data_IF_604252986489
#
_entry.id   IF_604252986489
#
_cell.length_a   1.000
_cell.length_b   1.000
_cell.length_c   1.000
_cell.angle_alpha   90.00
_cell.angle_beta   90.00
_cell.angle_gamma   90.00
#
_symmetry.space_group_name_H-M   'P 1'
#
loop_
_entity.id
_entity.type
_entity.pdbx_description
1 polymer ?
#
# COMPACT_ATOMS: atom_id res chain seq x y z
N UNK A 1 28.88 -51.13 5.32
CA UNK A 1 28.48 -49.96 5.67
C UNK A 1 27.50 -49.05 4.45
N UNK A 2 26.62 -48.56 4.84
CA UNK A 2 26.38 -47.61 3.71
C UNK A 2 26.21 -46.50 4.06
N UNK A 3 27.18 -45.73 3.76
CA UNK A 3 27.83 -44.12 4.02
C UNK A 3 26.35 -43.37 3.41
N UNK A 4 26.00 -42.36 4.47
CA UNK A 4 24.83 -42.21 5.01
C UNK A 4 24.39 -40.94 3.25
N UNK A 5 23.70 -41.35 2.41
CA UNK A 5 23.11 -39.97 1.22
C UNK A 5 22.98 -38.58 2.03
N UNK A 6 23.91 -38.14 1.79
CA UNK A 6 23.62 -36.16 2.30
C UNK A 6 22.63 -35.92 1.13
N UNK A 7 21.68 -36.13 0.90
CA UNK A 7 20.42 -36.10 -0.08
C UNK A 7 20.29 -34.18 0.26
N UNK A 8 21.47 -33.78 -0.34
CA UNK A 8 21.23 -32.14 -0.77
C UNK A 8 20.55 -32.24 -1.64
N UNK A 9 19.02 -31.39 -1.16
CA UNK A 9 17.92 -30.87 -1.56
C UNK A 9 18.55 -29.36 -2.69
N UNK A 10 18.15 -29.16 -3.71
CA UNK A 10 18.75 -28.07 -4.76
C UNK A 10 17.75 -27.36 -4.60
N UNK A 11 18.15 -26.05 -3.38
CA UNK A 11 17.10 -24.87 -3.76
C UNK A 11 16.96 -23.92 -4.71
N UNK A 12 16.13 -24.17 -5.83
CA UNK A 12 16.00 -23.52 -6.64
C UNK A 12 15.97 -22.05 -6.23
N UNK A 13 17.14 -21.51 -6.57
CA UNK A 13 17.52 -19.68 -6.71
C UNK A 13 17.03 -19.44 -7.53
N UNK A 14 16.29 -19.06 -7.85
CA UNK A 14 15.57 -18.43 -10.03
C UNK A 14 16.61 -17.26 -9.65
N UNK A 15 16.80 -17.29 -10.57
CA UNK A 15 18.53 -16.14 -10.69
C UNK A 15 16.90 -14.68 -11.10
N UNK A 16 16.95 -13.40 -10.61
CA UNK A 16 16.35 -12.18 -10.51
C UNK A 16 16.07 -12.57 -11.98
N UNK A 17 15.10 -12.41 -12.46
CA UNK A 17 13.96 -12.29 -13.60
C UNK A 17 14.76 -10.30 -14.51
N UNK A 18 14.80 -9.81 -15.39
CA UNK A 18 15.52 -8.77 -16.17
C UNK A 18 14.59 -7.63 -15.47
N UNK A 19 13.52 -7.97 -14.97
CA UNK A 19 12.42 -6.79 -14.32
C UNK A 19 12.89 -6.63 -12.98
N UNK A 20 13.17 -7.40 -12.36
CA UNK A 20 14.11 -7.35 -10.82
C UNK A 20 15.15 -6.91 -10.75
N UNK A 21 16.32 -7.03 -11.41
CA UNK A 21 17.78 -6.47 -11.85
C UNK A 21 17.54 -4.98 -12.30
N UNK A 22 16.53 -4.75 -13.31
CA UNK A 22 16.07 -3.05 -13.81
C UNK A 22 15.48 -2.31 -12.45
N UNK A 23 14.77 -2.88 -11.97
CA UNK A 23 14.24 -1.85 -10.88
C UNK A 23 14.87 -1.82 -9.76
N UNK A 24 15.24 -0.89 -9.66
CA UNK A 24 15.94 -0.13 -7.91
C UNK A 24 14.81 -0.78 -7.00
N UNK A 25 14.96 -1.44 -5.80
CA UNK A 25 14.24 -1.45 -4.72
C UNK A 25 13.86 -0.16 -4.09
N UNK A 26 14.68 1.20 -3.94
CA UNK A 26 14.34 2.44 -3.62
C UNK A 26 13.50 2.87 -4.58
N UNK A 27 13.16 2.88 -5.64
CA UNK A 27 12.29 3.70 -6.41
C UNK A 27 10.98 2.79 -6.08
N UNK A 28 10.69 1.68 -6.25
CA UNK A 28 9.73 0.86 -5.59
C UNK A 28 9.14 1.09 -4.33
N UNK A 29 9.81 1.86 -3.70
CA UNK A 29 9.67 1.98 -2.37
C UNK A 29 9.43 3.68 -2.11
N UNK A 30 9.69 4.58 -2.86
CA UNK A 30 9.26 5.86 -3.11
C UNK A 30 8.06 5.70 -3.61
N UNK A 31 7.78 4.91 -5.08
CA UNK A 31 6.72 4.67 -5.74
C UNK A 31 5.45 4.33 -4.98
N UNK A 32 5.46 3.56 -4.02
CA UNK A 32 4.86 3.20 -2.65
C UNK A 32 4.38 4.13 -2.01
N UNK A 33 5.35 4.65 -1.16
CA UNK A 33 5.09 6.17 -0.33
C UNK A 33 4.54 6.64 -1.21
N UNK A 34 4.54 7.45 -2.15
CA UNK A 34 3.61 8.55 -2.81
C UNK A 34 2.45 7.96 -3.02
N UNK A 35 1.87 6.53 -3.57
CA UNK A 35 1.05 5.88 -3.78
C UNK A 35 -0.37 6.31 -2.13
N UNK A 36 0.66 5.70 -0.78
CA UNK A 36 0.31 5.69 -0.18
C UNK A 36 -0.19 6.98 0.55
N UNK A 37 0.41 7.98 0.26
CA UNK A 37 0.04 9.72 0.53
C UNK A 37 -1.05 10.31 -0.14
N UNK A 38 -1.54 9.42 -1.83
CA UNK A 38 -2.48 10.18 -2.58
C UNK A 38 -3.49 9.81 -1.60
N UNK A 39 -3.70 8.26 -1.15
CA UNK A 39 -4.39 7.80 -0.51
C UNK A 39 -5.31 8.59 0.86
N UNK A 40 -4.07 8.72 1.64
CA UNK A 40 -4.33 9.66 2.89
C UNK A 40 -5.15 11.05 2.41
N UNK A 41 -4.00 11.72 1.30
CA UNK A 41 -4.83 13.43 0.66
C UNK A 41 -6.32 13.11 0.50
N UNK A 42 -6.70 11.73 -0.17
CA UNK A 42 -7.91 11.46 -1.27
C UNK A 42 -9.16 11.46 0.42
N UNK A 43 -8.86 10.45 1.49
CA UNK A 43 -9.36 10.58 2.52
C UNK A 43 -9.78 11.42 3.58
N UNK A 44 -8.99 12.33 4.00
CA UNK A 44 -8.84 13.69 4.17
C UNK A 44 -9.64 14.86 3.62
N UNK A 45 -9.45 14.61 2.26
CA UNK A 45 -10.80 15.68 1.18
C UNK A 45 -11.86 14.57 1.79
N UNK A 46 -12.12 14.04 1.28
CA UNK A 46 -13.80 13.26 1.63
C UNK A 46 -13.86 13.40 3.22
N UNK A 47 -13.18 13.28 3.89
CA UNK A 47 -13.58 13.86 5.53
C UNK A 47 -13.67 15.35 5.50
N UNK A 48 -13.06 16.10 4.96
CA UNK A 48 -13.61 17.93 5.23
C UNK A 48 -15.18 18.12 4.60
N UNK A 49 -14.94 16.88 3.08
CA UNK A 49 -16.66 17.28 2.49
C UNK A 49 -18.21 16.28 3.29
N UNK A 50 -17.62 15.80 3.90
CA UNK A 50 -18.88 15.14 5.40
C UNK A 50 -18.60 15.89 6.21
N UNK A 51 -17.87 16.34 6.63
CA UNK A 51 -17.50 17.26 7.97
C UNK A 51 -18.38 18.34 7.80
N UNK A 52 -18.15 19.17 6.26
CA UNK A 52 -19.09 20.44 5.84
C UNK A 52 -20.68 19.53 5.64
N UNK A 53 -20.66 18.73 4.86
CA UNK A 53 -22.36 18.51 4.69
C UNK A 53 -22.61 18.07 5.99
N UNK A 54 -22.02 17.52 6.93
CA UNK A 54 -22.78 17.08 8.36
C UNK A 54 -23.70 18.53 9.03
N UNK A 55 -22.43 19.14 8.83
CA UNK A 55 -22.67 20.53 9.31
C UNK A 55 -23.67 21.52 9.22
N UNK A 56 -23.75 21.22 7.47
CA UNK A 56 -25.15 21.75 7.15
C UNK A 56 -26.29 21.85 7.04
N UNK A 57 -26.06 20.36 7.29
CA UNK A 57 -27.83 19.44 7.91
C UNK A 57 -27.62 19.79 8.81
N UNK A 58 -27.02 19.87 10.23
CA UNK A 58 -27.49 20.19 11.09
C UNK A 58 -28.21 21.97 11.22
N UNK A 59 -27.58 22.25 10.55
CA UNK A 59 -27.60 24.31 10.66
C UNK A 59 -29.11 23.83 9.88
N UNK A 60 -29.42 23.40 9.01
CA UNK A 60 -30.73 23.50 8.61
C UNK A 60 -32.40 22.58 9.41
N UNK A 61 -31.66 21.88 10.18
CA UNK A 61 -32.85 21.34 11.05
C UNK A 61 -32.55 21.98 12.23
N UNK A 62 -31.58 22.65 12.86
CA UNK A 62 -31.51 23.67 13.86
C UNK A 62 -32.27 25.23 13.78
N UNK A 63 -32.31 25.07 12.62
CA UNK A 63 -33.55 26.45 11.92
C UNK A 63 -34.64 26.33 11.66
N UNK A 64 -34.92 25.26 11.69
CA UNK A 64 -36.76 24.83 11.83
C UNK A 64 -37.07 24.30 13.11
N UNK A 65 -36.82 24.60 13.97
CA UNK A 65 -36.51 24.86 15.58
C UNK A 65 -37.10 26.12 15.75
#
# INVERSE_FOLDING_TARGET
MVYGSYAMIPVEIDPPSWRRETTTLEENNRALEENLDMIKEKREKARFREFATKQRAARRYNSRV
#
